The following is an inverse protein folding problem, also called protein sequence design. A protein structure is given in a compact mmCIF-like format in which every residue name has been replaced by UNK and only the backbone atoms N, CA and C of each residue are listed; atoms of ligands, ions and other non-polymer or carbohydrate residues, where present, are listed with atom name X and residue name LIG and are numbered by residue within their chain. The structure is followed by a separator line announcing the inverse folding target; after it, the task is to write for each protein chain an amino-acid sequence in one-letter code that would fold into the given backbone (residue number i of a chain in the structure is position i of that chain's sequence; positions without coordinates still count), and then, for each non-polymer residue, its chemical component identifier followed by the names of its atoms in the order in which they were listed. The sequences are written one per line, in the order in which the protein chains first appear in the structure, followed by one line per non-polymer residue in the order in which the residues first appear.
data_IF_816318941094
#
_entry.id   IF_816318941094
#
_cell.length_a   1.000
_cell.length_b   1.000
_cell.length_c   1.000
_cell.angle_alpha   90.00
_cell.angle_beta   90.00
_cell.angle_gamma   90.00
#
_symmetry.space_group_name_H-M   'P 1'
#
loop_
_entity.id
_entity.type
_entity.pdbx_description
1 polymer ?
#
# COMPACT_ATOMS: atom_id res chain seq x y z
N UNK A 1 -31.33 33.87 15.60
CA UNK A 1 -30.43 32.97 16.53
C UNK A 1 -30.75 31.12 16.93
N UNK A 2 -30.41 30.84 16.06
CA UNK A 2 -31.28 28.87 15.99
C UNK A 2 -30.26 28.28 16.66
N UNK A 3 -30.55 27.75 17.52
CA UNK A 3 -29.38 26.62 18.18
C UNK A 3 -29.70 25.39 17.46
N UNK A 4 -28.67 24.99 16.45
CA UNK A 4 -28.71 23.45 15.71
C UNK A 4 -28.13 22.46 16.83
N UNK A 5 -28.87 21.27 17.07
CA UNK A 5 -28.23 20.82 18.45
C UNK A 5 -27.74 19.54 17.01
N UNK A 6 -26.42 19.22 17.50
CA UNK A 6 -25.91 18.03 16.71
C UNK A 6 -26.00 16.70 17.81
N UNK A 7 -26.35 15.58 16.96
CA UNK A 7 -26.50 14.37 18.41
C UNK A 7 -24.87 14.54 18.61
N UNK A 8 -24.61 13.13 20.06
CA UNK A 8 -23.70 12.92 20.53
C UNK A 8 -23.20 11.90 20.01
N UNK A 9 -22.39 11.18 19.47
CA UNK A 9 -21.95 9.61 18.98
C UNK A 9 -21.68 8.88 19.92
N UNK A 10 -22.44 7.95 20.74
CA UNK A 10 -21.43 7.14 21.78
C UNK A 10 -20.53 5.71 20.47
N UNK A 11 -19.67 5.20 20.59
CA UNK A 11 -19.21 4.33 19.87
C UNK A 11 -19.10 2.96 20.32
N UNK A 12 -19.63 2.61 21.36
CA UNK A 12 -20.08 1.39 22.10
C UNK A 12 -21.44 0.63 21.57
N UNK A 13 -21.55 -0.35 21.17
CA UNK A 13 -22.28 -1.66 20.53
C UNK A 13 -22.67 -2.08 19.65
N UNK A 14 -22.28 -2.57 18.23
CA UNK A 14 -22.58 -3.68 17.61
C UNK A 14 -21.96 -5.01 17.85
N UNK A 15 -22.13 -5.68 18.86
CA UNK A 15 -21.90 -7.47 18.54
C UNK A 15 -22.45 -8.07 17.57
N UNK A 16 -21.62 -8.41 16.42
CA UNK A 16 -22.58 -9.05 15.58
C UNK A 16 -22.37 -10.55 15.50
N UNK A 17 -23.71 -11.22 16.62
CA UNK A 17 -23.92 -12.29 17.18
C UNK A 17 -24.01 -12.92 15.54
N UNK A 18 -23.01 -13.94 15.28
CA UNK A 18 -22.97 -15.16 14.43
C UNK A 18 -23.52 -16.28 15.42
N UNK A 19 -24.71 -16.49 14.83
CA UNK A 19 -24.94 -17.81 15.32
C UNK A 19 -24.50 -18.63 14.52
N UNK A 20 -23.12 -19.69 15.45
CA UNK A 20 -22.88 -20.98 14.96
C UNK A 20 -23.31 -22.09 15.38
N UNK A 21 -24.37 -22.46 14.54
CA UNK A 21 -24.73 -23.82 14.49
C UNK A 21 -23.85 -25.31 14.84
N UNK A 22 -23.71 -26.23 15.61
CA UNK A 22 -22.71 -27.13 15.53
C UNK A 22 -23.63 -28.21 15.15
N UNK A 23 -22.51 -29.08 14.62
CA UNK A 23 -23.61 -30.22 14.33
C UNK A 23 -22.82 -31.32 15.04
N UNK A 24 -23.72 -31.92 16.10
CA UNK A 24 -23.09 -33.46 16.70
C UNK A 24 -22.83 -34.31 16.03
N UNK A 25 -21.97 -35.02 15.65
CA UNK A 25 -21.91 -36.29 14.90
C UNK A 25 -20.47 -37.03 15.56
N UNK A 26 -20.24 -38.08 15.59
CA UNK A 26 -19.79 -39.05 16.37
C UNK A 26 -19.44 -39.75 15.23
N UNK A 27 -17.89 -39.58 14.71
CA UNK A 27 -17.00 -40.88 14.55
C UNK A 27 -15.56 -40.58 14.62
N UNK A 28 -15.15 -41.83 14.58
CA UNK A 28 -14.00 -41.84 15.54
C UNK A 28 -12.75 -42.14 13.78
N UNK A 29 -12.60 -41.23 13.08
CA UNK A 29 -11.74 -40.73 12.68
C UNK A 29 -10.52 -40.91 12.74
N UNK A 30 -9.36 -42.06 11.98
CA UNK A 30 -7.89 -42.05 12.40
C UNK A 30 -7.12 -41.18 12.04
N UNK A 31 -6.15 -40.45 13.18
CA UNK A 31 -4.97 -39.63 13.03
C UNK A 31 -4.36 -39.58 12.18
N UNK A 32 -4.42 -39.69 11.17
CA UNK A 32 -3.71 -39.94 9.81
C UNK A 32 -2.35 -38.64 10.21
N UNK A 33 -1.04 -39.29 10.61
CA UNK A 33 -0.17 -38.18 11.22
C UNK A 33 0.64 -37.63 9.49
N UNK A 34 -0.05 -36.81 9.35
CA UNK A 34 0.46 -35.86 8.14
C UNK A 34 1.77 -35.22 8.51
N UNK A 35 2.89 -35.39 7.74
CA UNK A 35 4.25 -35.19 7.51
C UNK A 35 4.13 -33.70 7.66
N UNK A 36 4.55 -33.49 8.38
CA UNK A 36 4.85 -31.78 8.61
C UNK A 36 5.83 -31.40 7.38
N UNK A 37 5.23 -30.52 6.31
CA UNK A 37 5.75 -30.14 5.40
C UNK A 37 7.35 -28.83 6.01
N UNK A 38 8.21 -29.45 5.38
CA UNK A 38 9.01 -28.18 6.01
C UNK A 38 9.39 -26.99 5.90
N UNK A 39 9.89 -26.54 7.19
CA UNK A 39 9.35 -24.93 7.14
C UNK A 39 9.15 -23.71 6.37
N UNK A 40 8.47 -22.84 6.20
CA UNK A 40 8.41 -22.02 4.81
C UNK A 40 9.75 -21.01 5.24
N UNK A 41 11.08 -20.95 4.51
CA UNK A 41 11.79 -20.32 4.19
C UNK A 41 11.41 -18.97 4.53
N UNK A 42 11.66 -17.99 6.25
CA UNK A 42 11.19 -16.76 6.39
C UNK A 42 12.43 -16.03 6.11
N UNK A 43 11.63 -15.12 4.75
CA UNK A 43 12.31 -13.75 4.26
C UNK A 43 12.67 -12.36 5.67
N UNK A 44 13.96 -12.74 5.78
CA UNK A 44 14.25 -11.78 6.70
C UNK A 44 14.48 -10.68 5.71
N UNK A 45 13.88 -9.17 6.08
CA UNK A 45 14.24 -7.82 5.82
C UNK A 45 15.49 -7.06 6.10
N UNK A 46 15.82 -7.35 4.60
CA UNK A 46 17.35 -6.68 4.54
C UNK A 46 17.50 -5.60 5.04
N UNK A 47 18.30 -4.62 5.37
CA UNK A 47 18.43 -2.70 5.50
C UNK A 47 17.13 -2.57 6.50
N UNK A 48 16.50 -3.46 7.87
CA UNK A 48 16.30 -2.92 8.78
C UNK A 48 16.40 -1.90 9.35
N UNK A 49 17.84 -1.48 9.91
CA UNK A 49 18.25 -1.06 10.71
C UNK A 49 18.00 0.63 9.90
N UNK A 50 17.42 0.94 8.89
CA UNK A 50 17.21 2.15 8.24
C UNK A 50 15.94 2.59 8.84
N UNK A 51 14.98 1.37 9.32
CA UNK A 51 13.90 1.82 9.52
C UNK A 51 13.55 2.49 11.46
N UNK A 52 14.59 1.01 12.10
CA UNK A 52 14.37 0.86 13.49
C UNK A 52 15.50 0.73 14.42
N UNK A 53 16.80 1.69 13.78
CA UNK A 53 17.94 1.89 14.06
C UNK A 53 17.93 3.09 15.34
N UNK A 54 18.41 2.37 16.85
CA UNK A 54 18.76 3.94 17.65
C UNK A 54 20.16 4.50 17.58
N UNK A 55 20.13 5.78 17.37
CA UNK A 55 21.82 6.06 17.03
C UNK A 55 21.84 7.45 17.95
N UNK A 56 23.06 7.99 17.71
CA UNK A 56 23.23 8.89 18.90
C UNK A 56 23.27 10.26 18.19
N UNK A 57 22.61 11.12 19.55
CA UNK A 57 22.55 12.42 18.71
C UNK A 57 23.77 13.09 18.69
N UNK A 58 23.80 13.53 17.65
CA UNK A 58 25.10 14.64 16.90
C UNK A 58 25.15 15.39 17.75
N UNK A 59 24.35 16.21 18.53
CA UNK A 59 24.58 17.37 19.36
C UNK A 59 25.07 16.68 20.74
N UNK A 60 24.63 16.19 21.18
CA UNK A 60 25.11 15.84 22.79
C UNK A 60 25.23 14.53 23.26
N UNK A 61 25.16 13.57 22.31
CA UNK A 61 25.64 12.10 22.31
C UNK A 61 24.70 11.05 22.72
N UNK A 62 23.50 11.62 23.25
CA UNK A 62 22.42 10.96 23.68
C UNK A 62 21.89 9.63 22.55
N UNK A 63 21.29 8.64 23.36
CA UNK A 63 20.55 7.84 21.84
C UNK A 63 19.06 8.51 21.91
N UNK A 64 19.40 8.19 20.58
CA UNK A 64 17.62 8.56 20.35
C UNK A 64 17.04 7.49 19.53
N UNK A 65 15.89 7.29 19.89
CA UNK A 65 15.27 5.69 19.24
C UNK A 65 14.82 6.10 18.11
N UNK A 66 14.67 5.68 17.11
CA UNK A 66 13.99 5.92 15.93
C UNK A 66 12.46 5.72 16.33
N UNK A 67 11.28 6.81 15.96
CA UNK A 67 9.46 6.75 15.91
C UNK A 67 9.74 5.86 15.16
N UNK A 68 8.13 4.84 16.38
CA UNK A 68 7.42 4.00 15.38
C UNK A 68 6.11 4.49 15.28
N UNK A 69 5.06 4.25 13.87
CA UNK A 69 3.81 5.07 13.45
C UNK A 69 2.93 3.85 14.48
N UNK A 70 2.36 4.91 15.18
CA UNK A 70 0.77 3.97 15.61
C UNK A 70 -0.16 4.29 14.35
N UNK A 71 -0.26 2.87 13.99
CA UNK A 71 -1.34 3.39 12.78
C UNK A 71 -2.62 3.69 13.02
N UNK A 72 -2.90 4.50 12.61
CA UNK A 72 -4.11 5.56 13.39
C UNK A 72 -4.72 6.35 12.51
N UNK A 73 -5.67 6.22 11.84
CA UNK A 73 -6.97 6.88 10.81
C UNK A 73 -7.65 8.39 11.54
N UNK A 74 -7.40 8.64 12.65
CA UNK A 74 -8.08 9.78 13.17
C UNK A 74 -7.72 10.96 12.39
N UNK A 75 -6.71 11.46 11.45
CA UNK A 75 -6.57 12.15 10.86
C UNK A 75 -7.26 12.18 9.45
N UNK A 76 -7.01 13.34 8.84
CA UNK A 76 -7.26 13.55 7.21
C UNK A 76 -6.62 12.77 6.71
N UNK A 77 -7.15 12.09 5.52
CA UNK A 77 -6.77 11.37 4.41
C UNK A 77 -5.62 12.24 3.54
N UNK A 78 -6.06 13.12 3.65
CA UNK A 78 -4.99 14.41 3.00
C UNK A 78 -3.58 14.71 3.45
N UNK A 79 -3.68 14.73 4.95
CA UNK A 79 -2.55 14.79 5.99
C UNK A 79 -1.89 13.57 6.00
N UNK A 80 -0.34 13.82 5.31
CA UNK A 80 0.90 12.61 5.48
C UNK A 80 0.54 12.60 6.94
N UNK A 81 0.32 11.40 7.21
CA UNK A 81 0.17 11.40 8.62
C UNK A 81 1.27 10.74 9.41
N UNK A 82 2.29 10.60 8.74
CA UNK A 82 3.78 10.25 9.31
C UNK A 82 4.83 11.23 9.34
N UNK A 83 4.58 12.42 8.60
CA UNK A 83 5.53 13.29 8.30
C UNK A 83 6.37 13.71 9.63
N UNK A 84 5.91 13.68 10.63
CA UNK A 84 6.39 13.85 12.01
C UNK A 84 7.40 12.80 12.16
N UNK A 85 6.97 11.38 11.66
CA UNK A 85 7.93 10.33 11.65
C UNK A 85 9.11 10.55 10.70
N UNK A 86 9.49 11.69 9.79
CA UNK A 86 10.53 11.82 8.87
C UNK A 86 11.74 12.59 10.03
N UNK A 87 10.92 13.01 10.36
CA UNK A 87 12.00 13.52 12.07
C UNK A 87 12.40 12.66 13.22
N UNK A 88 13.67 12.44 13.51
CA UNK A 88 13.46 12.37 14.75
C UNK A 88 14.40 12.98 15.85
N UNK A 89 13.33 13.37 17.32
CA UNK A 89 14.17 14.40 17.95
C UNK A 89 14.68 13.84 19.16
N UNK A 90 16.06 14.27 19.26
CA UNK A 90 16.41 13.54 20.93
C UNK A 90 16.01 14.42 22.09
N UNK A 91 15.60 14.01 22.63
CA UNK A 91 14.41 14.03 23.97
C UNK A 91 15.31 15.28 24.97
N UNK A 92 16.99 14.90 25.03
CA UNK A 92 17.53 15.20 25.68
C UNK A 92 18.12 17.16 25.59
N UNK A 93 18.62 17.25 24.13
CA UNK A 93 18.70 18.98 23.73
C UNK A 93 18.24 18.56 22.40
N UNK A 94 16.44 18.38 22.88
CA UNK A 94 16.53 18.50 21.50
C UNK A 94 16.09 19.15 19.98
N UNK A 95 17.13 18.18 20.30
CA UNK A 95 17.81 18.03 18.48
C UNK A 95 16.73 18.19 17.64
N UNK A 96 16.72 18.24 16.42
CA UNK A 96 15.68 17.68 15.19
C UNK A 96 17.09 17.22 14.25
N UNK A 97 16.38 15.93 13.98
CA UNK A 97 17.12 15.15 12.93
C UNK A 97 16.47 14.50 12.06
N UNK A 98 16.88 14.63 10.63
CA UNK A 98 16.38 13.79 9.20
C UNK A 98 16.61 12.26 9.94
N UNK A 99 15.63 11.75 9.69
CA UNK A 99 15.57 9.65 10.24
C UNK A 99 16.41 9.17 9.10
N UNK A 100 16.06 9.65 8.08
CA UNK A 100 16.92 8.52 7.23
C UNK A 100 18.54 8.69 7.27
N UNK A 101 19.47 10.16 7.10
CA UNK A 101 20.98 10.48 7.44
C UNK A 101 20.72 10.45 8.99
N UNK A 102 20.29 10.76 9.63
CA UNK A 102 20.39 11.60 10.61
C UNK A 102 21.49 13.07 11.01
N UNK A 103 21.25 13.66 9.69
CA UNK A 103 22.05 14.77 10.35
C UNK A 103 20.85 15.95 10.52
N UNK A 104 21.51 17.18 11.88
CA UNK A 104 20.64 17.95 11.64
C UNK A 104 19.81 18.65 11.17
N UNK A 105 18.74 18.86 11.34
CA UNK A 105 17.90 19.70 10.45
C UNK A 105 17.20 20.93 11.31
N UNK A 106 16.74 21.95 10.67
CA UNK A 106 16.27 23.26 10.63
C UNK A 106 14.88 23.56 11.11
N UNK A 107 14.34 22.34 11.19
CA UNK A 107 12.63 22.10 10.86
C UNK A 107 12.26 22.36 12.36
N UNK A 108 11.07 23.21 13.08
CA UNK A 108 10.34 23.45 13.97
C UNK A 108 10.37 21.95 14.42
N UNK A 109 10.07 22.08 15.94
CA UNK A 109 10.32 20.59 17.16
C UNK A 109 8.27 19.74 16.06
N UNK A 110 7.24 20.61 16.22
CA UNK A 110 6.35 20.41 15.63
C UNK A 110 6.29 20.24 13.90
N UNK A 111 6.72 20.54 13.35
CA UNK A 111 6.97 20.02 12.04
C UNK A 111 6.47 18.99 11.14
N UNK A 112 5.29 19.12 10.93
CA UNK A 112 4.37 18.36 10.27
C UNK A 112 4.38 17.61 9.06
N UNK A 113 5.73 17.65 8.42
CA UNK A 113 6.19 17.51 7.30
C UNK A 113 5.54 17.73 5.96
N UNK A 114 4.93 19.41 5.97
CA UNK A 114 4.33 19.95 4.73
C UNK A 114 5.36 20.17 3.74
N UNK A 115 4.65 20.80 2.89
CA UNK A 115 5.98 21.63 1.23
C UNK A 115 6.90 22.00 1.45
N UNK A 116 6.74 23.31 2.55
CA UNK A 116 8.22 23.83 3.11
C UNK A 116 8.73 23.08 3.80
N UNK A 117 9.00 21.68 4.71
CA UNK A 117 9.70 20.96 5.24
C UNK A 117 11.04 20.40 4.49
N UNK A 118 11.87 20.87 4.98
CA UNK A 118 13.10 20.79 4.54
C UNK A 118 14.10 19.29 4.50
N UNK A 119 13.07 18.93 5.41
CA UNK A 119 13.46 16.97 5.92
C UNK A 119 12.97 16.07 4.23
N UNK A 120 12.05 16.60 3.14
CA UNK A 120 11.16 16.21 2.27
C UNK A 120 12.25 15.96 1.58
N UNK A 121 13.22 16.64 1.24
CA UNK A 121 14.51 16.43 0.24
C UNK A 121 16.15 16.48 1.37
N UNK A 122 15.92 15.97 1.99
CA UNK A 122 17.05 15.75 2.56
C UNK A 122 18.38 14.43 2.43
N UNK A 123 17.66 13.39 2.16
CA UNK A 123 18.50 12.70 1.66
C UNK A 123 17.35 11.56 0.89
N UNK A 124 17.81 10.40 0.21
CA UNK A 124 17.39 9.11 -0.07
C UNK A 124 16.42 8.36 0.57
N UNK A 125 17.18 8.08 1.57
CA UNK A 125 16.92 7.27 2.87
C UNK A 125 15.80 7.92 3.61
N UNK A 126 15.62 8.76 3.31
CA UNK A 126 13.83 9.96 3.68
C UNK A 126 13.07 9.15 3.23
N UNK A 127 13.24 9.35 1.78
CA UNK A 127 11.87 8.33 0.88
C UNK A 127 11.74 7.33 0.87
N UNK A 128 12.63 6.06 1.05
CA UNK A 128 12.04 5.04 1.37
C UNK A 128 11.38 4.76 2.58
N UNK A 129 12.15 5.75 3.66
CA UNK A 129 10.78 5.75 4.96
C UNK A 129 9.78 6.11 4.80
N UNK A 130 9.66 7.08 4.08
CA UNK A 130 8.15 7.73 3.60
C UNK A 130 7.56 6.82 3.06
N UNK A 131 7.93 5.94 1.99
CA UNK A 131 7.57 5.08 1.05
C UNK A 131 7.16 3.95 2.22
N UNK A 132 7.55 3.54 3.13
CA UNK A 132 7.29 2.29 3.97
C UNK A 132 6.23 2.77 5.15
N UNK A 133 6.49 4.14 5.54
CA UNK A 133 5.44 4.30 6.59
C UNK A 133 3.69 4.15 5.41
N UNK A 134 4.14 5.14 4.34
CA UNK A 134 2.55 4.76 3.63
C UNK A 134 2.11 3.84 3.28
N UNK A 135 3.07 2.54 2.81
CA UNK A 135 3.04 1.39 2.24
C UNK A 135 1.99 0.29 3.96
N UNK A 136 3.36 0.73 4.80
CA UNK A 136 2.54 0.10 6.48
C UNK A 136 1.30 0.70 7.01
N UNK A 137 0.71 1.65 6.78
CA UNK A 137 -0.66 2.53 7.11
C UNK A 137 -1.21 1.91 5.82
N UNK A 138 -0.89 1.49 4.67
CA UNK A 138 -2.21 0.83 4.08
C UNK A 138 -2.43 -0.77 4.15
N UNK A 139 -1.49 -1.46 4.40
CA UNK A 139 -1.18 -3.01 5.16
C UNK A 139 -1.87 -2.65 6.52
N UNK A 140 -2.30 -2.02 7.12
CA UNK A 140 -2.64 -2.37 8.64
C UNK A 140 -4.59 -1.86 7.86
N UNK A 141 -4.79 -0.89 7.12
CA UNK A 141 -6.43 -0.24 6.84
C UNK A 141 -6.77 -1.65 6.50
N UNK A 142 -5.91 -2.28 5.17
CA UNK A 142 -6.68 -3.06 4.20
C UNK A 142 -6.78 -4.45 5.03
N UNK A 143 -5.81 -5.19 6.07
CA UNK A 143 -5.94 -6.02 6.96
C UNK A 143 -7.40 -5.90 8.00
N UNK A 144 -7.47 -4.40 8.52
CA UNK A 144 -8.56 -4.11 9.45
C UNK A 144 -9.63 -4.31 8.75
N UNK A 145 -10.44 -3.61 7.53
CA UNK A 145 -11.41 -2.98 7.14
C UNK A 145 -11.83 -4.61 6.19
N UNK A 146 -10.62 -5.57 6.03
CA UNK A 146 -11.04 -6.90 5.53
C UNK A 146 -11.16 -7.74 6.53
N UNK A 147 -11.13 -7.36 8.01
CA UNK A 147 -11.65 -8.51 9.04
C UNK A 147 -10.16 -9.58 9.16
N UNK A 148 -9.07 -9.29 8.87
CA UNK A 148 -7.78 -10.60 8.57
C UNK A 148 -6.65 -9.91 9.11
N UNK A 149 -7.13 -9.02 10.19
CA UNK A 149 -5.49 -8.53 10.76
C UNK A 149 -5.08 -9.55 11.74
N UNK A 150 -3.56 -10.47 11.56
CA UNK A 150 -3.20 -10.99 12.35
C UNK A 150 -4.14 -13.03 11.74
N UNK A 151 -5.20 -12.90 11.83
CA UNK A 151 -5.28 -14.22 10.85
C UNK A 151 -6.15 -14.88 9.82
N UNK A 152 -6.31 -13.98 8.97
CA UNK A 152 -7.38 -13.87 7.86
C UNK A 152 -6.68 -14.80 6.20
N UNK A 153 -7.34 -15.26 6.07
CA UNK A 153 -7.14 -16.45 4.79
C UNK A 153 -7.43 -15.68 3.34
N UNK A 154 -6.87 -16.08 2.20
CA UNK A 154 -6.88 -15.78 1.16
C UNK A 154 -8.17 -15.26 0.69
N UNK A 155 -9.49 -16.14 1.03
CA UNK A 155 -10.52 -15.99 0.88
C UNK A 155 -11.43 -14.79 1.74
N UNK A 156 -11.15 -14.19 2.59
CA UNK A 156 -11.78 -13.68 2.96
C UNK A 156 -10.73 -12.13 2.47
N UNK A 157 -9.50 -12.23 1.73
CA UNK A 157 -9.52 -10.81 1.12
C UNK A 157 -9.74 -11.10 -0.45
N UNK A 158 -9.88 -12.05 -1.06
CA UNK A 158 -10.57 -12.38 -2.47
C UNK A 158 -12.19 -11.41 -2.21
N UNK A 159 -12.68 -12.29 -1.06
CA UNK A 159 -13.91 -11.97 -1.21
C UNK A 159 -14.45 -10.16 -1.20
N UNK A 160 -13.17 -9.72 -0.31
CA UNK A 160 -13.10 -8.10 0.26
C UNK A 160 -12.95 -7.33 -1.15
N UNK A 161 -11.77 -7.54 -1.98
CA UNK A 161 -11.71 -7.72 -2.99
C UNK A 161 -12.90 -7.44 -4.01
N UNK A 162 -13.46 -8.13 -4.13
CA UNK A 162 -14.48 -8.26 -4.82
C UNK A 162 -15.78 -7.48 -4.76
N UNK A 163 -15.70 -7.30 -3.02
CA UNK A 163 -17.05 -6.19 -2.44
C UNK A 163 -16.64 -4.79 -2.88
N UNK A 164 -14.79 -4.92 -2.85
CA UNK A 164 -14.65 -3.13 -3.09
C UNK A 164 -14.34 -3.32 -4.78
N UNK A 165 -14.44 -3.62 -5.76
CA UNK A 165 -15.23 -3.69 -6.81
C UNK A 165 -16.07 -3.46 -7.33
N UNK A 166 -17.13 -4.49 -6.67
CA UNK A 166 -18.78 -4.94 -6.89
C UNK A 166 -19.77 -3.09 -6.63
N UNK A 167 -19.15 -2.25 -5.81
CA UNK A 167 -19.93 -0.87 -5.40
C UNK A 167 -21.05 -1.92 -4.68
N UNK A 168 -20.66 -1.86 -3.39
CA UNK A 168 -22.56 -2.03 -2.62
C UNK A 168 -22.08 -1.44 -1.03
N UNK A 169 -20.72 -0.68 -0.81
CA UNK A 169 -21.19 -0.54 0.96
C UNK A 169 -20.50 0.52 1.26
N UNK A 170 -20.73 1.75 2.29
CA UNK A 170 -20.48 2.89 2.58
C UNK A 170 -18.92 2.75 3.29
N UNK A 171 -18.93 1.20 3.93
CA UNK A 171 -17.10 0.86 4.28
C UNK A 171 -16.25 1.12 3.41
N UNK A 172 -16.76 0.21 2.40
CA UNK A 172 -15.71 0.22 0.50
C UNK A 172 -15.26 1.56 0.07
N UNK A 173 -15.75 2.89 0.44
CA UNK A 173 -15.76 4.31 -0.12
C UNK A 173 -14.27 4.45 1.18
N UNK A 174 -14.56 4.15 2.19
CA UNK A 174 -13.56 4.75 3.28
C UNK A 174 -12.06 4.03 2.47
N UNK A 175 -12.07 2.45 2.84
CA UNK A 175 -10.90 2.05 2.26
C UNK A 175 -10.78 2.79 0.64
N UNK A 176 -11.48 3.00 -0.29
CA UNK A 176 -11.25 3.68 -1.34
C UNK A 176 -9.96 4.60 -1.59
N UNK A 177 -11.06 5.63 -0.43
CA UNK A 177 -9.89 7.19 0.02
C UNK A 177 -8.60 6.72 0.40
N UNK A 178 -8.60 5.48 1.09
CA UNK A 178 -7.16 5.50 1.93
C UNK A 178 -6.32 4.88 0.81
N UNK A 179 -6.86 4.11 0.02
CA UNK A 179 -6.23 3.76 -0.96
C UNK A 179 -5.54 4.68 -2.02
N UNK A 180 -6.48 5.52 -2.81
CA UNK A 180 -6.50 6.73 -3.18
C UNK A 180 -5.70 7.50 -2.97
N UNK A 181 -5.39 8.00 -1.61
CA UNK A 181 -4.85 8.52 -0.66
C UNK A 181 -3.24 7.98 -0.55
N UNK A 182 -3.26 6.76 -0.03
CA UNK A 182 -1.71 5.83 0.01
C UNK A 182 -1.35 6.50 -1.51
N UNK A 183 -1.89 6.30 -2.53
CA UNK A 183 -1.10 5.93 -4.19
C UNK A 183 -1.14 7.37 -4.40
N UNK A 184 -1.52 8.59 -3.99
CA UNK A 184 -1.21 9.76 -4.43
C UNK A 184 -0.15 9.91 -3.06
N UNK A 185 0.41 9.63 -2.42
CA UNK A 185 1.59 9.51 -1.02
C UNK A 185 3.07 8.94 -1.82
N UNK A 186 2.35 7.98 -2.34
CA UNK A 186 3.67 7.23 -2.99
C UNK A 186 4.05 7.80 -4.47
N UNK A 187 3.50 8.16 -5.04
CA UNK A 187 3.35 8.85 -6.23
C UNK A 187 4.40 10.14 -5.70
N UNK A 188 4.02 11.40 -4.56
CA UNK A 188 4.94 12.03 -4.53
C UNK A 188 5.83 12.09 -3.96
N UNK A 189 6.36 10.50 -3.21
CA UNK A 189 7.40 10.14 -2.95
C UNK A 189 8.68 9.50 -3.65
N UNK A 190 8.15 8.87 -4.65
CA UNK A 190 8.77 8.19 -6.23
C UNK A 190 9.30 9.62 -7.19
N UNK A 191 9.52 10.59 -6.56
CA UNK A 191 9.83 11.74 -7.45
C UNK A 191 11.57 10.77 -7.97
N UNK A 192 11.58 11.48 -9.20
CA UNK A 192 12.69 11.03 -10.03
C UNK A 192 13.99 11.28 -9.63
N UNK A 193 14.60 9.93 -9.41
CA UNK A 193 15.69 10.53 -8.84
C UNK A 193 16.99 10.73 -9.68
N UNK A 194 17.96 11.23 -8.94
CA UNK A 194 19.43 11.83 -9.29
C UNK A 194 20.34 10.50 -10.11
N UNK A 195 21.04 10.95 -10.94
CA UNK A 195 21.41 10.05 -11.84
C UNK A 195 23.18 9.20 -11.39
N UNK A 196 22.67 9.71 -9.75
CA UNK A 196 23.91 9.25 -9.17
C UNK A 196 23.60 8.31 -7.76
N UNK A 197 22.55 7.80 -7.89
CA UNK A 197 21.75 7.22 -6.97
C UNK A 197 21.97 5.75 -6.85
N UNK A 198 22.83 4.90 -6.23
CA UNK A 198 23.76 3.52 -6.18
C UNK A 198 22.46 2.56 -6.11
N UNK A 199 22.66 1.59 -6.56
CA UNK A 199 21.40 0.31 -6.74
C UNK A 199 20.95 0.06 -5.60
N UNK A 200 21.50 -0.20 -4.58
CA UNK A 200 21.61 -0.79 -3.38
C UNK A 200 20.08 -0.26 -2.82
N UNK A 201 20.02 0.84 -2.70
CA UNK A 201 18.36 1.24 -2.22
C UNK A 201 17.63 1.17 -3.40
N UNK A 202 17.53 1.09 -4.44
CA UNK A 202 16.73 0.81 -5.26
C UNK A 202 16.03 -0.64 -5.19
N UNK A 203 16.97 -1.81 -4.47
CA UNK A 203 16.21 -3.12 -3.91
C UNK A 203 15.40 -3.17 -2.81
N UNK A 204 16.09 -1.67 -1.96
CA UNK A 204 14.50 -1.82 -1.03
C UNK A 204 13.31 -1.42 -0.74
N UNK A 205 13.02 -0.09 -1.91
CA UNK A 205 12.05 -0.07 -2.09
C UNK A 205 11.16 -1.21 -3.00
N UNK A 206 11.66 -1.69 -3.81
CA UNK A 206 11.18 -2.93 -4.48
C UNK A 206 11.06 -3.39 -3.59
N UNK A 207 11.63 -4.40 -2.69
CA UNK A 207 11.20 -5.00 -1.73
C UNK A 207 10.09 -5.13 -0.88
N UNK A 208 9.79 -3.13 -0.13
CA UNK A 208 8.76 -2.98 0.83
C UNK A 208 7.60 -3.48 -0.63
N UNK A 209 7.68 -2.88 -1.58
CA UNK A 209 6.40 -3.15 -2.68
C UNK A 209 5.70 -4.58 -2.61
N UNK A 210 6.83 -5.60 -3.06
CA UNK A 210 6.83 -6.82 -2.94
C UNK A 210 6.46 -7.59 -1.73
N UNK A 211 6.48 -6.91 -0.58
CA UNK A 211 5.98 -7.34 0.74
C UNK A 211 4.50 -6.95 1.38
N UNK A 212 4.52 -5.35 0.39
CA UNK A 212 2.98 -4.63 0.45
C UNK A 212 1.63 -5.88 0.75
N UNK A 213 0.41 -5.71 0.68
CA UNK A 213 -1.04 -6.20 0.14
C UNK A 213 -0.70 -5.02 -1.13
N UNK A 214 -0.50 -4.04 -1.40
CA UNK A 214 -0.87 -3.12 -2.79
C UNK A 214 -0.62 -3.78 -3.84
N UNK A 215 0.44 -4.38 -4.17
CA UNK A 215 0.56 -4.85 -5.58
C UNK A 215 -0.51 -5.86 -5.71
N UNK A 216 -1.20 -6.88 -4.91
CA UNK A 216 -2.15 -7.36 -5.08
C UNK A 216 -3.29 -6.91 -5.15
N UNK A 217 -4.04 -5.35 -4.11
CA UNK A 217 -4.83 -4.58 -4.84
C UNK A 217 -5.37 -4.22 -6.12
N UNK A 218 -3.90 -3.49 -6.42
CA UNK A 218 -3.66 -2.81 -7.81
C UNK A 218 -4.13 -4.00 -9.18
N UNK A 219 -3.51 -5.08 -9.28
CA UNK A 219 -3.64 -6.36 -9.55
C UNK A 219 -4.91 -6.76 -10.08
N UNK A 220 -5.99 -6.93 -8.77
CA UNK A 220 -7.40 -6.79 -8.69
C UNK A 220 -7.89 -5.99 -9.44
N UNK A 221 -7.78 -4.32 -9.54
CA UNK A 221 -8.45 -3.44 -10.07
C UNK A 221 -7.92 -3.33 -11.28
N UNK A 222 -6.79 -3.69 -11.77
CA UNK A 222 -6.30 -3.89 -12.85
C UNK A 222 -6.73 -5.27 -13.96
N UNK A 223 -7.19 -6.23 -13.34
CA UNK A 223 -8.01 -7.46 -13.87
C UNK A 223 -9.44 -6.96 -14.06
N UNK A 224 -9.89 -6.09 -13.61
CA UNK A 224 -11.32 -5.86 -13.61
C UNK A 224 -11.84 -5.48 -15.18
N UNK A 225 -12.67 -6.20 -15.64
CA UNK A 225 -13.13 -6.23 -17.20
C UNK A 225 -14.73 -5.11 -17.72
N UNK A 226 -14.84 -4.32 -16.70
CA UNK A 226 -16.10 -3.63 -16.46
C UNK A 226 -16.02 -2.30 -16.64
N UNK A 227 -15.88 -2.47 -18.04
CA UNK A 227 -16.04 -0.81 -18.37
C UNK A 227 -16.92 0.35 -17.78
N UNK A 228 -18.46 -0.07 -16.98
CA UNK A 228 -19.09 0.72 -15.86
C UNK A 228 -17.84 1.12 -14.63
N UNK A 229 -17.47 -0.04 -14.10
CA UNK A 229 -16.58 0.11 -13.12
C UNK A 229 -15.06 0.61 -13.08
N UNK A 230 -14.47 0.95 -14.25
CA UNK A 230 -13.77 1.68 -14.60
C UNK A 230 -14.26 3.01 -14.43
N UNK A 231 -15.42 3.44 -15.12
CA UNK A 231 -15.93 5.06 -15.01
C UNK A 231 -16.38 5.12 -13.20
N UNK A 232 -17.51 3.90 -13.12
CA UNK A 232 -17.76 4.12 -11.40
C UNK A 232 -16.47 4.96 -10.14
N UNK A 233 -15.49 4.13 -10.73
CA UNK A 233 -14.21 3.86 -10.15
C UNK A 233 -13.05 5.02 -10.55
N UNK A 234 -13.22 6.02 -11.52
CA UNK A 234 -12.60 6.70 -12.00
C UNK A 234 -10.78 7.10 -11.42
N UNK A 235 -11.35 7.75 -10.57
CA UNK A 235 -10.46 8.90 -10.02
C UNK A 235 -9.33 7.36 -9.47
N UNK A 236 -9.71 6.08 -8.83
CA UNK A 236 -9.05 5.44 -8.35
C UNK A 236 -8.37 4.67 -9.56
N UNK A 237 -8.72 4.07 -10.48
CA UNK A 237 -8.05 3.78 -11.73
C UNK A 237 -7.00 4.74 -12.25
N UNK A 238 -7.22 6.11 -12.28
CA UNK A 238 -6.75 7.19 -13.01
C UNK A 238 -5.27 7.24 -11.77
N UNK A 239 -5.16 6.93 -10.46
CA UNK A 239 -4.24 7.42 -9.56
C UNK A 239 -3.88 5.77 -9.52
N UNK A 240 -4.33 4.23 -10.07
CA UNK A 240 -3.67 3.49 -10.12
C UNK A 240 -2.37 3.62 -11.41
N UNK A 241 -2.97 3.90 -12.31
CA UNK A 241 -2.56 4.54 -13.64
C UNK A 241 -1.02 4.67 -13.41
N UNK A 242 -1.43 6.06 -12.58
CA UNK A 242 -0.10 7.12 -12.24
C UNK A 242 0.54 6.47 -11.70
N UNK A 243 0.53 5.84 -10.63
CA UNK A 243 1.21 5.08 -9.36
C UNK A 243 1.92 3.91 -10.69
N UNK A 244 1.70 3.31 -11.47
CA UNK A 244 2.12 2.28 -12.25
C UNK A 244 2.96 3.01 -13.17
N UNK A 245 3.15 4.58 -13.70
CA UNK A 245 3.90 5.61 -14.18
C UNK A 245 5.00 5.62 -13.83
N UNK A 246 4.71 6.04 -12.50
CA UNK A 246 5.81 6.62 -11.69
C UNK A 246 6.47 5.09 -11.21
N UNK A 247 6.33 3.88 -10.62
CA UNK A 247 7.11 3.21 -10.59
C UNK A 247 8.33 2.66 -12.21
N UNK A 248 7.14 2.86 -13.03
CA UNK A 248 8.46 2.74 -14.01
C UNK A 248 9.65 3.75 -14.65
N UNK A 249 8.93 4.85 -13.74
CA UNK A 249 9.86 6.36 -14.04
C UNK A 249 10.90 6.27 -12.68
N UNK A 250 10.74 5.16 -11.79
CA UNK A 250 11.59 5.06 -10.76
C UNK A 250 12.43 3.88 -10.97
N UNK A 251 12.38 3.22 -11.76
CA UNK A 251 13.06 2.07 -12.07
C UNK A 251 12.68 0.75 -11.13
N UNK A 252 11.23 0.62 -10.96
CA UNK A 252 10.91 -0.49 -9.72
C UNK A 252 10.37 -1.29 -11.42
N UNK A 253 11.01 -1.47 -12.21
CA UNK A 253 10.56 -2.67 -12.99
C UNK A 253 10.37 -3.70 -12.70
N UNK A 254 11.46 -4.14 -11.19
CA UNK A 254 11.20 -5.83 -11.25
C UNK A 254 10.09 -6.12 -10.17
N UNK A 255 9.57 -4.76 -9.33
CA UNK A 255 7.85 -5.30 -9.06
C UNK A 255 7.12 -5.44 -10.48
N UNK A 256 7.33 -4.39 -11.44
CA UNK A 256 5.93 -4.88 -12.66
C UNK A 256 6.13 -5.89 -13.08
N UNK A 257 7.35 -6.39 -12.89
CA UNK A 257 7.56 -7.55 -14.09
C UNK A 257 7.54 -8.51 -13.51
N UNK A 258 8.00 -8.74 -12.47
CA UNK A 258 8.05 -10.28 -11.78
C UNK A 258 6.87 -11.18 -11.75
N UNK A 259 6.32 -11.98 -11.53
CA UNK A 259 4.79 -12.83 -11.30
C UNK A 259 4.63 -12.85 -9.87
N UNK A 260 3.29 -11.67 -9.42
CA UNK A 260 3.08 -11.83 -8.07
C UNK A 260 2.66 -12.83 -7.33
N UNK A 261 3.55 -12.59 -6.03
CA UNK A 261 3.19 -14.08 -5.24
C UNK A 261 1.87 -13.53 -4.19
N UNK A 262 1.50 -14.17 -4.02
CA UNK A 262 0.22 -14.27 -3.54
C UNK A 262 0.67 -14.45 -1.91
N UNK A 263 -0.31 -13.52 -0.99
CA UNK A 263 0.45 -14.06 0.95
C UNK A 263 -0.62 -14.74 1.42
N UNK A 264 -0.31 -16.10 1.66
CA UNK A 264 -1.15 -16.57 2.42
C UNK A 264 -1.52 -15.93 4.01
N UNK A 265 -0.55 -15.41 5.00
CA UNK A 265 -0.59 -14.69 5.91
C UNK A 265 0.54 -13.73 6.28
N UNK A 266 0.32 -12.67 6.61
CA UNK A 266 1.22 -11.24 7.08
C UNK A 266 0.90 -10.56 8.05
N UNK A 267 1.92 -10.12 8.44
CA UNK A 267 1.68 -9.19 9.86
C UNK A 267 1.83 -7.70 9.45
N UNK A 268 1.83 -7.59 8.20
CA UNK A 268 2.25 -6.14 7.21
C UNK A 268 3.41 -5.56 7.68
N UNK A 269 3.66 -4.89 6.35
CA UNK A 269 4.85 -4.29 6.68
C UNK A 269 5.60 -3.85 8.08
N UNK A 270 4.89 -3.48 8.75
CA UNK A 270 5.40 -2.90 10.03
C UNK A 270 5.56 -3.86 11.12
N UNK A 271 4.72 -5.25 10.74
CA UNK A 271 5.32 -6.38 11.68
C UNK A 271 6.52 -7.00 11.47
N UNK A 272 6.46 -6.65 10.55
CA UNK A 272 8.11 -7.26 9.25
C UNK A 272 8.63 -6.44 9.46
N UNK A 273 9.38 -5.35 9.85
CA UNK A 273 10.12 -4.71 9.93
C UNK A 273 10.39 -4.36 11.05
N UNK A 274 9.64 -4.11 12.19
CA UNK A 274 9.49 -3.91 13.90
C UNK A 274 9.34 -4.53 14.44
N UNK A 275 8.53 -6.38 14.57
CA UNK A 275 8.45 -7.26 15.02
C UNK A 275 9.34 -8.35 15.31
N UNK A 276 9.94 -8.40 13.70
CA UNK A 276 10.78 -9.53 13.31
C UNK A 276 9.77 -10.41 12.95
N UNK A 277 8.39 -9.81 12.38
CA UNK A 277 7.33 -10.88 11.68
C UNK A 277 7.69 -11.21 10.58
N UNK A 278 6.39 -12.22 10.00
CA UNK A 278 7.39 -13.38 8.97
C UNK A 278 5.33 -12.63 7.53
N UNK A 279 6.06 -12.88 6.76
CA UNK A 279 5.26 -13.37 5.73
C UNK A 279 5.17 -14.44 4.77
N UNK A 280 4.52 -15.27 5.14
CA UNK A 280 4.14 -16.70 4.34
C UNK A 280 3.48 -16.99 3.41
N UNK A 281 4.03 -17.05 2.22
CA UNK A 281 3.28 -17.04 1.11
C UNK A 281 2.10 -18.38 0.63
N UNK A 282 1.22 -18.29 -0.05
CA UNK A 282 0.51 -19.46 -0.72
C UNK A 282 1.29 -20.08 -1.79
N UNK A 283 1.03 -21.63 -1.37
CA UNK A 283 1.65 -22.62 -1.90
C UNK A 283 0.81 -23.12 -2.46
N UNK A 284 0.83 -24.06 -3.80
CA UNK A 284 0.08 -25.30 -4.45
C UNK A 284 -0.05 -26.30 -4.22
N UNK A 285 -0.07 -27.19 -4.84
CA UNK A 285 -0.18 -29.19 -4.23
C UNK A 285 1.21 -29.72 -4.82
N UNK A 286 2.08 -28.85 -5.39
CA UNK A 286 3.69 -29.07 -5.62
C UNK A 286 4.51 -28.59 -4.66
N UNK A 287 3.82 -27.39 -3.72
CA UNK A 287 5.03 -26.84 -3.06
C UNK A 287 5.39 -26.03 -3.37
N UNK A 288 4.72 -25.38 -4.70
CA UNK A 288 5.48 -24.19 -5.77
C UNK A 288 4.43 -23.10 -5.20
N UNK A 289 5.43 -21.41 -4.52
CA UNK A 289 4.11 -20.17 -4.85
C UNK A 289 3.35 -19.78 -6.03
N UNK A 290 2.20 -19.80 -5.56
CA UNK A 290 1.23 -19.46 -6.23
C UNK A 290 1.38 -18.21 -6.51
N UNK A 291 1.51 -18.03 -8.11
CA UNK A 291 1.69 -16.83 -8.60
C UNK A 291 0.59 -16.04 -9.52
N UNK A 292 0.64 -14.56 -9.70
CA UNK A 292 -0.27 -14.15 -10.56
C UNK A 292 0.24 -13.75 -11.83
N UNK A 293 -0.04 -13.34 -12.69
CA UNK A 293 -0.18 -12.64 -13.83
C UNK A 293 0.98 -11.17 -13.31
N UNK A 294 2.27 -10.91 -13.63
CA UNK A 294 3.13 -9.96 -13.14
C UNK A 294 2.00 -8.13 -13.92
N UNK A 295 2.53 -7.09 -13.27
CA UNK A 295 1.42 -5.88 -13.19
C UNK A 295 1.54 -5.41 -15.18
N UNK A 296 2.51 -5.50 -15.04
CA UNK A 296 3.14 -4.82 -16.48
C UNK A 296 2.19 -5.87 -17.82
N UNK A 297 1.92 -7.26 -17.38
CA UNK A 297 1.38 -8.08 -18.30
C UNK A 297 -0.21 -7.63 -18.33
N UNK A 298 -0.65 -7.35 -17.08
CA UNK A 298 -2.02 -6.73 -17.03
C UNK A 298 -2.28 -5.38 -18.09
N UNK A 299 -1.31 -4.54 -17.70
CA UNK A 299 -1.02 -3.33 -18.45
C UNK A 299 -1.13 -3.38 -19.81
N UNK A 300 -0.67 -4.21 -20.63
CA UNK A 300 -0.71 -4.58 -22.10
C UNK A 300 -2.06 -4.94 -22.12
N UNK A 301 -2.68 -5.93 -21.34
CA UNK A 301 -4.24 -6.09 -21.76
C UNK A 301 -4.99 -5.15 -21.77
N UNK A 302 -4.57 -3.54 -21.14
CA UNK A 302 -5.91 -2.17 -20.87
C UNK A 302 -6.03 -2.15 -22.16
N UNK A 303 -5.26 -2.44 -23.48
CA UNK A 303 -5.92 -2.01 -24.61
C UNK A 303 -7.45 -2.50 -24.66
N UNK A 304 -7.82 -3.75 -24.48
CA UNK A 304 -8.75 -3.92 -24.28
C UNK A 304 -10.11 -3.24 -23.90
N UNK A 305 -9.98 -2.72 -22.96
CA UNK A 305 -10.18 -1.34 -22.12
C UNK A 305 -10.87 -0.19 -22.82
N UNK A 306 -9.30 0.28 -23.33
CA UNK A 306 -9.65 1.66 -23.58
C UNK A 306 -10.55 1.33 -25.22
N UNK A 307 -10.51 0.37 -25.60
CA UNK A 307 -11.47 0.75 -27.46
C UNK A 307 -13.09 0.92 -26.71
N UNK A 308 -13.32 0.03 -25.60
CA UNK A 308 -15.01 0.21 -25.28
C UNK A 308 -15.02 1.49 -24.71
N UNK A 309 -14.23 2.03 -23.88
CA UNK A 309 -14.07 3.54 -22.77
C UNK A 309 -14.30 4.42 -24.12
N UNK A 310 -13.81 4.36 -25.58
CA UNK A 310 -13.54 5.46 -26.41
C UNK A 310 -14.50 5.35 -27.00
N UNK A 311 -15.32 4.49 -27.25
CA UNK A 311 -16.84 4.32 -28.09
C UNK A 311 -17.62 4.38 -27.15
N UNK A 312 -17.91 4.85 -26.19
CA UNK A 312 -18.24 5.11 -24.69
C UNK A 312 -18.38 6.65 -25.19
N UNK A 313 -17.28 7.80 -25.11
CA UNK A 313 -17.46 9.22 -25.66
C UNK A 313 -18.31 9.58 -26.68
N UNK A 314 -18.35 8.71 -27.86
CA UNK A 314 -18.81 9.09 -29.08
C UNK A 314 -20.65 9.04 -28.63
N UNK A 315 -20.82 8.26 -27.36
CA UNK A 315 -22.45 8.21 -26.71
C UNK A 315 -22.89 8.79 -25.97
N UNK A 316 -22.14 9.44 -25.05
CA UNK A 316 -22.23 10.25 -23.77
C UNK A 316 -22.26 12.06 -23.86
N UNK A 317 -23.11 12.43 -23.79
CA UNK A 317 -22.95 13.99 -23.75
C UNK A 317 -22.81 14.64 -22.31
N UNK A 318 -22.49 13.70 -21.08
CA UNK A 318 -22.50 14.40 -20.46
C UNK A 318 -21.08 14.50 -20.04
N UNK A 319 -20.38 15.79 -20.08
CA UNK A 319 -19.08 16.50 -20.15
C UNK A 319 -18.71 16.19 -19.14
N UNK A 320 -18.70 15.60 -17.54
CA UNK A 320 -18.40 14.86 -16.79
C UNK A 320 -17.40 13.69 -16.46
N UNK A 321 -18.22 13.06 -17.56
CA UNK A 321 -18.20 11.47 -17.66
C UNK A 321 -17.11 11.32 -18.75
N UNK A 322 -17.25 12.48 -19.72
CA UNK A 322 -16.37 12.31 -21.13
C UNK A 322 -15.17 12.64 -20.71
N UNK A 323 -15.03 13.66 -20.02
CA UNK A 323 -13.67 13.77 -19.06
C UNK A 323 -12.81 13.19 -18.58
N UNK A 324 -13.49 12.25 -17.23
CA UNK A 324 -13.29 11.23 -16.55
C UNK A 324 -12.94 10.11 -17.77
N UNK A 325 -13.56 9.92 -18.52
CA UNK A 325 -13.08 8.97 -19.93
C UNK A 325 -11.97 8.99 -20.83
N UNK A 326 -11.52 10.42 -20.73
CA UNK A 326 -10.58 10.66 -21.67
C UNK A 326 -9.08 10.73 -20.61
N UNK A 327 -9.36 11.11 -19.74
CA UNK A 327 -8.02 10.80 -18.63
C UNK A 327 -7.86 9.44 -18.37
N UNK A 328 -8.75 8.39 -18.59
CA UNK A 328 -8.88 7.41 -18.47
C UNK A 328 -7.71 6.72 -19.39
N UNK A 329 -8.48 7.37 -20.56
CA UNK A 329 -7.48 6.42 -21.79
C UNK A 329 -6.09 7.11 -22.45
N UNK A 330 -5.66 8.63 -21.63
CA UNK A 330 -4.43 9.02 -21.96
C UNK A 330 -3.88 8.24 -20.92
N UNK A 331 -3.95 8.03 -19.51
CA UNK A 331 -3.59 7.21 -18.46
C UNK A 331 -3.04 5.71 -19.04
N UNK A 332 -4.03 5.40 -19.86
CA UNK A 332 -3.67 3.85 -20.88
C UNK A 332 -2.87 4.13 -21.99
N UNK A 333 -3.21 4.63 -22.47
CA UNK A 333 -2.46 5.16 -23.62
C UNK A 333 -0.70 5.35 -23.43
N UNK A 334 -0.40 6.53 -22.40
CA UNK A 334 1.08 6.22 -22.66
C UNK A 334 1.76 5.25 -21.70
N UNK A 335 0.99 4.38 -20.44
CA UNK A 335 1.50 3.13 -20.03
C UNK A 335 1.92 1.83 -21.25
N UNK A 336 1.05 1.74 -22.09
CA UNK A 336 0.89 1.20 -23.46
C UNK A 336 2.20 1.79 -23.91
N UNK A 337 2.51 3.13 -24.25
CA UNK A 337 3.90 3.79 -24.87
C UNK A 337 5.11 3.61 -23.97
N UNK A 338 4.89 3.63 -22.89
CA UNK A 338 6.25 3.10 -21.83
C UNK A 338 6.58 1.56 -22.47
N UNK A 339 5.50 0.79 -22.82
CA UNK A 339 6.33 -0.44 -22.87
C UNK A 339 6.93 -0.98 -24.18
N UNK A 340 6.50 0.21 -25.05
CA UNK A 340 7.39 -0.12 -26.38
C UNK A 340 8.54 0.85 -26.50
N UNK A 341 8.28 1.87 -25.71
CA UNK A 341 10.02 2.56 -25.80
C UNK A 341 10.85 2.11 -24.53
N UNK A 342 10.24 1.42 -23.41
CA UNK A 342 11.16 1.06 -22.68
C UNK A 342 11.89 -0.70 -23.10
N UNK A 343 11.71 -0.64 -24.20
CA UNK A 343 12.32 -2.24 -24.41
C UNK A 343 12.08 -3.71 -23.13
N UNK A 344 11.01 -3.12 -22.51
CA UNK A 344 10.57 -4.13 -21.66
C UNK A 344 9.48 -4.99 -22.29
#
# INVERSE_FOLDING_TARGET
MTQVNRPIWDPHRRHCKFQSHSPKGNSAEQVKITLTAPPAKIETFKGRDLFTATRNCVKCGNLVVSPRSQPSFTHDPFSLPFSDLLHVTCSACETNHCRGCFSVVRCPRQCVGGPSCTVRNCCLDIRTIAIFEALSSFDHIYATEAGFAGKGGKQQRQAYIKLLISKANKSTRTFEDAFVGTLRILCSWMQVSYPDDGEERRDSVSILFSNSYLPEVMHCFLSNNSVRDWIAHSETYIVVLETLRRMFDCELSAVLMEPLRHIDQSCGLQGLVWDKGSITWEMDKSNVPVRSAPLNELVRQLEAHRRPLMALVSKVQFTPTVEKVNDLCDGISYLLLQQVVGGV
#
